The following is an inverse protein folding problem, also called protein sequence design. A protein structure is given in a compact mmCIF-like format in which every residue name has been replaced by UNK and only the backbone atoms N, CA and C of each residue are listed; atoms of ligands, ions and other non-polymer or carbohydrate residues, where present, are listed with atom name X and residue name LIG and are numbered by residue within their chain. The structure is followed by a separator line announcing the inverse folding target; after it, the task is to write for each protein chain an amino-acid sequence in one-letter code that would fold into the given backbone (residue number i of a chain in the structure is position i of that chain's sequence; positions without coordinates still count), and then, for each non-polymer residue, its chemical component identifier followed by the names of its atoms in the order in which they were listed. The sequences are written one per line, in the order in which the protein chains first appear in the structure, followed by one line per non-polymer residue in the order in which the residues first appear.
data_IF_306174929382
#
_entry.id   IF_306174929382
#
_cell.length_a   1.000
_cell.length_b   1.000
_cell.length_c   1.000
_cell.angle_alpha   90.00
_cell.angle_beta   90.00
_cell.angle_gamma   90.00
#
_symmetry.space_group_name_H-M   'P 1'
#
loop_
_entity.id
_entity.type
_entity.pdbx_description
1 polymer ?
#
# COMPACT_ATOMS: atom_id res chain seq x y z
N UNK A 1 3.92 -10.81 -2.09
CA UNK A 1 3.25 -9.05 -2.81
C UNK A 1 3.57 -9.02 -4.25
N UNK A 2 5.07 -9.04 -4.20
CA UNK A 2 5.93 -8.69 -5.71
C UNK A 2 4.35 -9.78 -6.68
N UNK A 3 4.51 -11.05 -6.27
CA UNK A 3 3.37 -11.68 -7.77
C UNK A 3 2.46 -10.91 -7.66
N UNK A 4 1.59 -10.41 -6.69
CA UNK A 4 0.53 -9.57 -6.51
C UNK A 4 0.37 -8.76 -7.26
N UNK A 5 1.40 -7.87 -6.98
CA UNK A 5 1.54 -6.55 -7.80
C UNK A 5 1.64 -6.78 -9.66
N UNK A 6 2.63 -7.66 -10.03
CA UNK A 6 2.38 -7.80 -11.33
C UNK A 6 1.39 -8.92 -11.60
N UNK A 7 1.03 -9.55 -11.10
CA UNK A 7 -1.04 -10.07 -11.41
C UNK A 7 -1.54 -8.82 -11.81
N UNK A 8 -1.40 -7.65 -10.94
CA UNK A 8 -2.47 -6.54 -11.74
C UNK A 8 -2.33 -5.85 -12.55
N UNK A 9 -1.00 -5.63 -12.50
CA UNK A 9 -0.49 -4.95 -13.88
C UNK A 9 -0.24 -5.72 -14.69
N UNK A 10 -0.24 -6.70 -14.63
CA UNK A 10 -0.53 -7.37 -16.18
C UNK A 10 -1.84 -7.94 -16.39
N UNK A 11 -3.07 -7.29 -15.59
CA UNK A 11 -4.30 -7.38 -16.05
C UNK A 11 -4.43 -6.07 -16.18
N UNK A 12 -4.15 -4.97 -16.11
CA UNK A 12 -4.24 -3.56 -16.56
C UNK A 12 -4.81 -2.61 -15.48
N UNK A 13 -4.66 -3.10 -14.10
CA UNK A 13 -5.26 -2.57 -12.73
C UNK A 13 -4.50 -1.68 -11.98
N UNK A 14 -3.44 -1.70 -12.40
CA UNK A 14 -2.43 -1.01 -11.87
C UNK A 14 -1.21 -0.63 -12.67
N UNK A 15 -1.15 0.78 -12.81
CA UNK A 15 0.41 0.98 -13.47
C UNK A 15 1.26 1.47 -12.43
N UNK A 16 2.22 0.17 -12.85
CA UNK A 16 3.93 -0.14 -12.21
C UNK A 16 4.99 -0.42 -12.66
N UNK A 17 5.95 0.15 -12.94
CA UNK A 17 6.91 -0.28 -13.60
C UNK A 17 7.76 -0.67 -12.93
N UNK A 18 8.15 -0.59 -11.99
CA UNK A 18 9.02 -1.61 -10.53
C UNK A 18 8.49 -2.79 -9.98
N UNK A 19 7.78 -3.84 -10.25
CA UNK A 19 7.04 -4.55 -8.58
C UNK A 19 7.83 -4.48 -7.79
N UNK A 20 9.07 -4.85 -7.85
CA UNK A 20 10.02 -5.35 -6.65
C UNK A 20 10.23 -3.85 -5.99
N UNK A 21 10.31 -2.44 -6.12
CA UNK A 21 10.58 -1.50 -5.90
C UNK A 21 9.37 -1.27 -5.10
N UNK A 22 8.10 -1.23 -5.53
CA UNK A 22 6.72 -1.19 -4.70
C UNK A 22 6.25 -2.53 -4.09
N UNK A 23 6.95 -3.31 -4.01
CA UNK A 23 7.09 -4.45 -3.43
C UNK A 23 7.68 -3.85 -1.27
N UNK A 24 8.71 -3.35 -2.01
CA UNK A 24 9.51 -2.67 -0.75
C UNK A 24 9.41 -1.38 -0.68
N UNK A 25 8.74 -0.80 -1.23
CA UNK A 25 7.85 0.82 -0.47
C UNK A 25 6.66 0.01 0.64
N UNK A 26 5.48 -0.78 -0.08
CA UNK A 26 5.24 -1.39 0.38
C UNK A 26 5.11 -2.33 1.91
N UNK A 27 5.72 -3.12 2.19
CA UNK A 27 6.55 -3.50 2.62
C UNK A 27 7.04 -2.98 3.86
N UNK A 28 7.62 -2.01 3.62
CA UNK A 28 8.09 -0.85 4.18
C UNK A 28 7.24 0.12 5.39
N UNK A 29 6.05 0.42 4.54
CA UNK A 29 5.05 1.21 4.96
C UNK A 29 3.84 0.58 6.10
N UNK A 30 3.60 -0.66 5.40
CA UNK A 30 2.82 -2.10 6.52
C UNK A 30 3.63 -2.32 7.56
N UNK A 31 5.02 -2.85 7.41
CA UNK A 31 5.57 -3.52 8.58
C UNK A 31 5.50 -2.43 9.91
N UNK A 32 5.74 -0.99 9.79
CA UNK A 32 5.96 0.19 11.31
C UNK A 32 5.07 0.20 11.21
N UNK A 33 3.39 0.16 10.99
CA UNK A 33 2.31 1.04 11.39
C UNK A 33 2.03 0.28 12.81
N UNK A 34 2.63 -0.57 13.56
CA UNK A 34 2.57 -0.77 15.19
C UNK A 34 3.24 -0.28 16.09
N UNK A 35 4.29 0.80 15.34
CA UNK A 35 5.14 1.59 15.99
C UNK A 35 4.22 3.20 16.38
N UNK A 36 3.69 3.69 15.64
CA UNK A 36 2.89 4.52 15.56
C UNK A 36 1.68 4.62 15.57
N UNK A 37 0.39 3.45 15.21
CA UNK A 37 -0.45 3.21 15.65
C UNK A 37 -0.94 3.88 17.26
N UNK A 38 -2.33 4.74 17.12
CA UNK A 38 -2.85 4.91 18.62
C UNK A 38 -3.90 4.74 18.59
N UNK A 39 -4.37 3.60 19.36
CA UNK A 39 -5.53 2.46 19.10
C UNK A 39 -6.77 4.00 19.56
N UNK A 40 -5.80 4.94 20.64
CA UNK A 40 -7.36 6.18 21.59
C UNK A 40 -6.77 7.05 20.79
N UNK A 41 -6.32 7.13 19.87
CA UNK A 41 -5.64 8.36 18.60
C UNK A 41 -7.05 9.09 18.37
N UNK A 42 -6.66 9.94 17.45
CA UNK A 42 -7.63 10.53 16.30
C UNK A 42 -8.51 9.67 15.27
N UNK A 43 -8.25 8.58 14.88
CA UNK A 43 -8.62 7.53 14.44
C UNK A 43 -8.41 6.09 14.90
N UNK A 44 -9.35 5.66 14.83
CA UNK A 44 -9.47 4.29 15.16
C UNK A 44 -8.84 2.92 14.61
N UNK A 45 -8.67 2.01 14.46
CA UNK A 45 -7.88 0.74 13.81
C UNK A 45 -8.20 0.64 12.77
N UNK A 46 -9.52 0.47 12.75
CA UNK A 46 -10.11 0.42 11.47
C UNK A 46 -10.48 1.40 10.58
N UNK A 47 -10.98 2.81 11.17
CA UNK A 47 -10.64 4.13 10.22
C UNK A 47 -9.31 4.32 9.57
N UNK A 48 -7.97 3.74 10.37
CA UNK A 48 -6.77 3.99 9.74
C UNK A 48 -6.42 2.98 8.71
N UNK A 49 -7.18 1.54 9.17
CA UNK A 49 -6.65 0.38 7.84
C UNK A 49 -7.56 1.15 6.84
N UNK A 50 -8.69 1.70 6.76
CA UNK A 50 -9.32 1.82 5.28
C UNK A 50 -8.58 2.88 4.44
N UNK A 51 -7.68 4.33 5.57
CA UNK A 51 -7.41 5.08 4.74
C UNK A 51 -6.20 4.67 4.49
N UNK A 52 -5.52 4.15 4.86
CA UNK A 52 -3.95 3.75 4.73
C UNK A 52 -4.02 2.30 2.87
N UNK A 53 -5.26 1.25 3.24
CA UNK A 53 -5.55 0.82 2.17
C UNK A 53 -5.68 2.19 0.92
N UNK A 54 -6.56 2.48 0.83
CA UNK A 54 -7.24 3.82 -0.08
C UNK A 54 -5.24 4.82 -0.67
N UNK A 55 -4.43 5.09 0.76
CA UNK A 55 -3.36 5.76 -0.04
C UNK A 55 -2.75 4.58 -0.87
N UNK A 56 -2.75 3.54 -0.68
CA UNK A 56 -1.62 2.37 -0.83
C UNK A 56 -2.54 2.33 -2.62
N UNK A 57 -3.68 1.92 -2.25
CA UNK A 57 -4.44 1.72 -4.00
C UNK A 57 -4.54 2.84 -5.02
N UNK A 58 -4.26 3.87 -4.33
CA UNK A 58 -3.85 5.54 -4.61
C UNK A 58 -2.71 5.13 -5.66
N UNK A 59 -1.63 4.78 -4.84
CA UNK A 59 -0.30 4.87 -5.61
C UNK A 59 -0.16 4.28 -5.91
N UNK A 60 -0.27 2.57 -6.60
CA UNK A 60 -0.37 1.69 -7.26
C UNK A 60 -1.34 2.08 -8.55
N UNK A 61 -2.14 2.96 -8.46
CA UNK A 61 -2.76 3.08 -9.94
C UNK A 61 -2.78 4.36 -10.74
N UNK A 62 -2.31 5.58 -10.02
CA UNK A 62 -1.36 6.82 -10.48
C UNK A 62 0.03 6.47 -10.92
N UNK A 63 0.35 5.37 -11.04
CA UNK A 63 2.10 5.31 -11.85
C UNK A 63 2.95 5.92 -11.11
N UNK A 64 3.41 5.98 -9.99
CA UNK A 64 4.39 6.46 -9.01
C UNK A 64 5.35 5.00 -9.12
N UNK A 65 6.94 5.40 -9.91
CA UNK A 65 7.98 4.46 -9.97
C UNK A 65 7.62 3.07 -11.04
#
# INVERSE_FOLDING_TARGET
MQRVIEEGRDAGLWSVADARLATLILLGALNWTYLWINPVGRLSVEQLAEKYLAFIMHTLKTGCL
#
